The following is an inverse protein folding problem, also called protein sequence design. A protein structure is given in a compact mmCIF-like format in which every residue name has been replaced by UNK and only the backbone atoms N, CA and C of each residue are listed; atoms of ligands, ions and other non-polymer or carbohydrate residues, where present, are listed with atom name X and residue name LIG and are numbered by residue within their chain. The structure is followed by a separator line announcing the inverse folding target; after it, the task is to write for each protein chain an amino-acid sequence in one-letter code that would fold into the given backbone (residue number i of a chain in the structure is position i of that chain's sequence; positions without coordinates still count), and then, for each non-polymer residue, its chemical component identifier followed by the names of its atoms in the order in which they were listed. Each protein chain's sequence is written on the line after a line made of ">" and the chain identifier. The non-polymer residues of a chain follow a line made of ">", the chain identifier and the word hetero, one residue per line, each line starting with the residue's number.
data_IF_379111557409
#
_entry.id   IF_379111557409
#
_cell.length_a   1.000
_cell.length_b   1.000
_cell.length_c   1.000
_cell.angle_alpha   90.00
_cell.angle_beta   90.00
_cell.angle_gamma   90.00
#
_symmetry.space_group_name_H-M   'P 1'
#
loop_
_entity.id
_entity.type
_entity.pdbx_description
1 polymer ?
#
# COMPACT_ATOMS: atom_id res chain seq x y z
N UNK A 1 -2.18 17.26 19.96
CA UNK A 1 -2.49 15.73 19.90
C UNK A 1 -2.37 15.30 18.35
N UNK A 2 -1.49 14.48 18.15
CA UNK A 2 -1.11 13.88 16.54
C UNK A 2 -2.55 13.24 16.06
N UNK A 3 -2.52 14.05 14.54
CA UNK A 3 -3.59 13.43 14.19
C UNK A 3 -3.37 12.58 13.21
N UNK A 4 -2.29 11.57 13.44
CA UNK A 4 -1.61 10.68 12.35
C UNK A 4 -1.06 9.62 13.08
N UNK A 5 -1.00 8.48 12.88
CA UNK A 5 -0.38 7.23 13.02
C UNK A 5 0.98 7.00 11.92
N UNK A 6 2.24 6.29 12.17
CA UNK A 6 3.10 5.89 11.95
C UNK A 6 2.92 4.28 11.61
N UNK A 7 2.84 3.95 10.25
CA UNK A 7 2.92 2.33 10.08
C UNK A 7 4.31 1.74 10.07
N UNK A 8 4.47 0.55 10.69
CA UNK A 8 5.81 -0.08 10.18
C UNK A 8 6.20 0.09 9.12
N UNK A 9 7.78 0.72 8.69
CA UNK A 9 8.40 0.66 7.90
C UNK A 9 8.28 -0.45 6.75
N UNK A 10 7.91 -0.21 5.71
CA UNK A 10 8.21 -1.16 4.21
C UNK A 10 8.83 -1.67 4.01
N UNK A 11 9.92 -3.01 3.73
CA UNK A 11 10.87 -3.59 3.01
C UNK A 11 11.26 -2.29 2.04
N UNK A 12 12.15 -1.91 1.62
CA UNK A 12 12.49 -0.74 0.46
C UNK A 12 12.10 0.26 0.40
N UNK A 13 11.56 0.92 1.82
CA UNK A 13 11.33 2.22 1.86
C UNK A 13 12.37 3.03 3.14
N UNK A 14 12.88 4.43 2.53
CA UNK A 14 13.73 4.93 3.23
C UNK A 14 12.95 6.00 3.72
N UNK A 15 12.03 5.76 3.88
CA UNK A 15 10.67 6.89 5.56
C UNK A 15 9.66 5.89 5.96
N UNK A 16 9.56 6.30 6.72
CA UNK A 16 8.23 5.60 7.74
C UNK A 16 6.55 6.49 7.29
N UNK A 17 6.13 5.46 6.60
CA UNK A 17 4.76 5.21 5.94
C UNK A 17 3.93 6.33 7.03
N UNK A 18 3.10 6.96 6.76
CA UNK A 18 1.76 7.58 8.19
C UNK A 18 0.37 8.07 7.29
N UNK A 19 -0.36 7.69 8.81
CA UNK A 19 -1.88 7.10 8.55
C UNK A 19 -2.16 8.09 8.33
N UNK A 20 -3.18 9.59 8.44
CA UNK A 20 -4.06 10.83 8.44
C UNK A 20 -5.51 10.08 8.65
N UNK A 21 -5.90 10.82 9.88
CA UNK A 21 -7.36 10.68 9.98
C UNK A 21 -8.10 11.09 8.80
N UNK A 22 -7.99 12.04 8.38
CA UNK A 22 -8.42 12.93 7.90
C UNK A 22 -7.42 13.53 6.42
N UNK A 23 -8.21 13.68 5.10
CA UNK A 23 -7.11 14.69 4.61
C UNK A 23 -7.23 15.85 4.73
N UNK A 24 -7.75 16.79 5.39
CA UNK A 24 -7.85 18.00 6.40
C UNK A 24 -6.78 18.00 7.37
N UNK A 25 -6.28 16.91 8.03
CA UNK A 25 -5.23 16.61 8.77
C UNK A 25 -4.02 16.62 8.26
N UNK A 26 -3.76 15.89 7.00
CA UNK A 26 -3.00 15.38 6.04
C UNK A 26 -2.41 17.29 5.63
N UNK A 27 -3.34 17.93 5.15
CA UNK A 27 -3.10 19.14 4.20
C UNK A 27 -2.18 20.03 5.46
N UNK A 28 -2.85 20.27 6.91
CA UNK A 28 -2.60 20.78 8.02
C UNK A 28 -1.30 20.45 8.54
N UNK A 29 -0.63 18.99 7.65
CA UNK A 29 0.25 18.68 8.99
C UNK A 29 1.24 19.02 7.26
N UNK A 30 1.06 19.13 5.97
CA UNK A 30 1.81 19.49 5.40
C UNK A 30 2.43 20.97 5.53
N UNK A 31 1.16 21.95 5.49
CA UNK A 31 1.43 23.26 5.84
C UNK A 31 2.40 24.09 7.56
N UNK A 32 2.38 23.02 7.83
CA UNK A 32 3.37 22.97 9.10
C UNK A 32 4.75 22.34 8.84
N UNK A 33 4.95 22.23 7.84
CA UNK A 33 6.47 21.00 7.50
C UNK A 33 7.56 22.44 7.40
N UNK A 34 8.79 22.18 7.78
CA UNK A 34 9.04 20.93 8.76
C UNK A 34 8.86 21.05 10.31
N UNK A 35 7.85 19.32 10.71
CA UNK A 35 7.53 19.34 12.09
C UNK A 35 8.11 18.78 12.83
N UNK A 36 8.35 18.27 14.35
CA UNK A 36 9.08 17.70 15.05
C UNK A 36 8.51 16.40 15.52
N UNK A 37 8.61 15.47 15.68
CA UNK A 37 8.01 14.02 15.43
C UNK A 37 9.28 12.80 16.56
N UNK A 38 8.58 12.74 17.69
CA UNK A 38 9.67 11.91 18.86
C UNK A 38 10.97 12.75 19.00
N UNK A 39 11.67 14.07 19.11
CA UNK A 39 12.31 14.83 18.73
C UNK A 39 13.06 14.64 17.67
N UNK A 40 12.58 14.30 16.18
CA UNK A 40 13.47 14.34 14.88
C UNK A 40 12.92 15.50 14.32
N UNK A 41 13.57 16.13 13.10
CA UNK A 41 12.59 16.88 12.37
C UNK A 41 12.14 15.86 11.39
N UNK A 42 10.84 15.93 11.17
CA UNK A 42 10.59 15.31 10.01
C UNK A 42 9.49 15.89 9.09
N UNK A 43 10.00 15.51 7.52
CA UNK A 43 9.14 15.75 6.51
C UNK A 43 8.69 15.16 5.78
N UNK A 44 6.89 15.69 5.32
CA UNK A 44 6.05 14.81 4.41
C UNK A 44 6.68 14.67 2.87
N UNK A 45 6.77 13.51 2.25
CA UNK A 45 8.11 13.28 1.02
C UNK A 45 6.97 12.57 0.35
N UNK A 46 6.43 12.88 -1.25
CA UNK A 46 6.05 12.37 -2.02
C UNK A 46 6.52 10.91 -1.99
N UNK A 47 6.02 9.73 -2.25
CA UNK A 47 5.83 8.47 -2.19
C UNK A 47 6.96 7.86 -2.65
N UNK A 48 7.19 8.40 -3.95
CA UNK A 48 8.28 8.51 -5.42
C UNK A 48 9.54 8.94 -4.90
N UNK A 49 9.92 9.59 -3.34
CA UNK A 49 10.84 10.04 -2.72
C UNK A 49 11.68 9.17 -2.23
N UNK A 50 10.74 8.17 -1.72
CA UNK A 50 10.92 6.91 -0.28
C UNK A 50 11.09 6.00 -0.83
N UNK A 51 10.26 5.33 -2.19
CA UNK A 51 10.22 4.44 -2.43
C UNK A 51 11.72 4.37 -3.43
N UNK A 52 12.08 3.32 -3.82
CA UNK A 52 13.15 3.37 -4.76
C UNK A 52 12.33 2.74 -6.37
N UNK A 53 11.94 3.51 -7.23
CA UNK A 53 10.90 3.25 -8.16
C UNK A 53 11.51 4.00 -9.37
N UNK A 54 12.80 2.77 -9.71
CA UNK A 54 13.29 3.12 -11.18
C UNK A 54 12.26 3.05 -11.93
N UNK A 55 11.50 3.40 -12.64
CA UNK A 55 10.67 3.04 -14.05
C UNK A 55 9.71 1.74 -13.94
N UNK A 56 8.37 2.31 -12.81
CA UNK A 56 7.96 0.75 -12.84
C UNK A 56 6.11 1.79 -12.96
N UNK A 57 5.09 1.01 -12.85
CA UNK A 57 4.16 1.66 -12.32
C UNK A 57 3.29 0.77 -10.60
N UNK A 58 2.18 1.63 -10.46
CA UNK A 58 1.71 0.80 -9.43
C UNK A 58 0.34 1.16 -9.61
N UNK A 59 -0.31 -0.39 -9.16
CA UNK A 59 -1.58 -0.83 -9.39
C UNK A 59 -2.59 -1.46 -8.25
N UNK A 60 -4.00 -0.70 -7.86
CA UNK A 60 -4.41 -0.85 -7.06
C UNK A 60 -5.72 -2.02 -7.91
N UNK A 61 -5.85 -3.38 -7.52
CA UNK A 61 -5.97 -4.85 -7.73
C UNK A 61 -7.07 -4.85 -6.48
N UNK A 62 -8.10 -5.85 -7.33
CA UNK A 62 -9.43 -6.15 -6.06
C UNK A 62 -9.08 -7.52 -6.91
N UNK A 63 -8.86 -8.45 -5.65
CA UNK A 63 -9.25 -10.37 -5.34
C UNK A 63 -10.46 -10.78 -4.63
N UNK A 64 -11.15 -10.98 -6.00
CA UNK A 64 -12.70 -11.20 -5.20
C UNK A 64 -13.09 -12.67 -5.23
N UNK A 65 -13.55 -12.83 -4.24
CA UNK A 65 -14.18 -14.36 -3.59
C UNK A 65 -13.15 -15.08 -3.04
N UNK A 66 -11.63 -14.33 -2.25
CA UNK A 66 -10.39 -14.71 -1.90
C UNK A 66 -11.01 -15.89 -0.65
N UNK A 67 -10.49 -16.89 -0.77
CA UNK A 67 -10.65 -18.15 -0.14
C UNK A 67 -10.54 -17.46 1.96
N UNK A 68 -11.60 -17.88 2.27
CA UNK A 68 -11.66 -17.19 3.86
C UNK A 68 -10.37 -17.76 4.82
N UNK A 69 -10.08 -19.08 4.44
CA UNK A 69 -9.41 -19.65 4.94
C UNK A 69 -7.86 -19.57 4.78
N UNK A 70 -7.48 -18.55 3.98
CA UNK A 70 -6.69 -18.49 3.52
C UNK A 70 -6.16 -16.67 3.33
N UNK A 71 -7.13 -16.36 4.06
CA UNK A 71 -7.37 -14.78 4.02
C UNK A 71 -6.51 -14.42 5.20
N UNK A 72 -5.48 -14.45 5.09
CA UNK A 72 -4.35 -13.26 6.30
C UNK A 72 -3.68 -12.53 5.18
N UNK A 73 -2.94 -11.51 5.63
CA UNK A 73 -2.30 -10.47 5.29
C UNK A 73 -0.69 -11.08 4.50
N UNK A 74 0.25 -11.65 5.43
CA UNK A 74 0.94 -13.03 5.49
C UNK A 74 0.86 -13.66 3.39
N UNK A 75 -0.68 -14.85 4.05
CA UNK A 75 -0.65 -15.71 3.30
C UNK A 75 -1.28 -14.40 1.37
N UNK A 76 -1.84 -13.34 1.65
CA UNK A 76 -2.30 -12.84 0.29
C UNK A 76 -0.92 -11.88 -0.37
N UNK A 77 -0.20 -11.38 0.52
CA UNK A 77 1.25 -11.05 0.37
C UNK A 77 1.70 -12.09 -0.58
N UNK A 78 2.14 -12.79 0.29
CA UNK A 78 2.89 -14.34 -0.98
C UNK A 78 2.34 -14.69 -1.87
N UNK A 79 0.66 -14.93 -1.96
CA UNK A 79 0.48 -15.52 -3.54
C UNK A 79 0.66 -14.09 -4.26
N UNK A 80 0.50 -12.79 -3.89
CA UNK A 80 0.66 -11.63 -4.97
C UNK A 80 2.28 -11.24 -5.16
N UNK A 81 2.88 -11.46 -4.61
CA UNK A 81 4.64 -11.52 -4.50
C UNK A 81 5.15 -12.08 -6.18
N UNK A 82 4.07 -13.07 -6.58
CA UNK A 82 4.69 -13.76 -7.85
C UNK A 82 4.67 -12.76 -9.26
N UNK A 83 4.15 -11.58 -8.84
CA UNK A 83 3.40 -10.64 -10.34
C UNK A 83 3.78 -9.00 -9.99
N UNK A 84 4.14 -8.97 -8.34
CA UNK A 84 4.87 -7.70 -8.12
C UNK A 84 4.89 -7.52 -6.33
N UNK A 85 5.63 -6.34 -6.22
CA UNK A 85 5.82 -6.17 -5.24
C UNK A 85 4.61 -5.26 -4.16
N UNK A 86 4.22 -5.84 -3.69
CA UNK A 86 3.17 -5.90 -2.46
C UNK A 86 3.53 -4.79 -1.49
N UNK A 87 3.08 -3.37 -1.81
CA UNK A 87 2.82 -2.38 -1.07
C UNK A 87 1.93 -1.82 0.61
N UNK A 88 0.61 -2.50 -0.30
CA UNK A 88 -0.34 -2.19 0.61
C UNK A 88 -1.22 -3.21 0.61
N UNK A 89 -2.09 -3.68 1.57
CA UNK A 89 -3.18 -4.55 1.72
C UNK A 89 -4.22 -4.02 2.56
N UNK A 90 -5.28 -3.73 2.40
CA UNK A 90 -6.32 -3.27 2.75
C UNK A 90 -6.32 -3.97 4.29
N UNK A 91 -5.75 -3.36 5.76
CA UNK A 91 -6.78 -4.75 6.62
C UNK A 91 -7.72 -4.57 7.19
N UNK A 92 -9.08 -3.91 6.64
CA UNK A 92 -10.25 -4.26 6.56
C UNK A 92 -10.96 -5.26 6.29
N UNK A 93 -10.35 -5.28 4.88
CA UNK A 93 -10.58 -6.82 4.15
C UNK A 93 -9.71 -7.72 4.89
N UNK A 94 -9.07 -8.12 5.76
CA UNK A 94 -8.30 -9.39 6.59
C UNK A 94 -9.47 -9.45 7.66
N UNK A 95 -10.05 -8.63 8.37
CA UNK A 95 -10.71 -8.39 9.46
C UNK A 95 -12.56 -8.52 8.85
N UNK A 96 -13.15 -8.55 8.02
CA UNK A 96 -13.94 -8.70 7.93
C UNK A 96 -14.41 -10.19 7.68
N UNK A 97 -15.31 -10.99 7.88
CA UNK A 97 -15.64 -11.61 8.06
C UNK A 97 -16.81 -12.33 6.94
N UNK A 98 -17.19 -11.51 5.85
CA UNK A 98 -18.08 -12.14 5.25
C UNK A 98 -17.53 -11.32 3.85
N UNK A 99 -17.48 -12.09 2.71
CA UNK A 99 -17.16 -11.65 1.13
C UNK A 99 -16.51 -10.18 0.68
N UNK A 100 -15.97 -9.93 1.75
CA UNK A 100 -14.91 -8.50 1.32
C UNK A 100 -14.37 -8.54 0.12
N UNK A 101 -13.64 -8.13 -1.08
CA UNK A 101 -12.56 -8.32 -2.16
C UNK A 101 -11.43 -7.78 -1.16
N UNK A 102 -10.65 -8.93 -1.26
CA UNK A 102 -9.23 -8.30 -0.68
C UNK A 102 -8.88 -7.14 -1.61
N UNK A 103 -8.44 -5.97 -1.29
CA UNK A 103 -8.23 -4.65 -2.15
C UNK A 103 -6.21 -4.93 -1.86
N UNK A 104 -5.76 -4.45 -3.08
CA UNK A 104 -3.91 -5.11 -2.57
C UNK A 104 -3.66 -3.90 -3.31
N UNK A 105 -2.00 -3.04 -2.86
CA UNK A 105 -1.40 -2.45 -4.00
C UNK A 105 0.04 -2.89 -4.38
N UNK A 106 -0.21 -3.13 -5.34
CA UNK A 106 1.06 -3.82 -6.14
C UNK A 106 2.22 -2.45 -6.83
N UNK A 107 3.43 -2.67 -6.90
CA UNK A 107 4.31 -2.00 -7.71
C UNK A 107 5.11 -3.18 -8.84
N UNK A 108 4.84 -2.69 -9.97
CA UNK A 108 5.48 -3.67 -11.09
C UNK A 108 6.07 -3.21 -12.23
N UNK A 109 7.07 -3.72 -13.22
CA UNK A 109 7.27 -2.71 -13.98
C UNK A 109 6.35 -2.08 -14.87
N UNK A 110 4.82 -3.61 -15.26
CA UNK A 110 4.14 -2.96 -16.39
C UNK A 110 3.13 -3.55 -15.98
N UNK A 111 1.59 -3.38 -15.92
CA UNK A 111 0.17 -3.63 -15.48
C UNK A 111 -0.41 -4.95 -16.61
N UNK A 112 0.81 -5.19 -17.54
CA UNK A 112 0.63 -6.46 -18.19
C UNK A 112 0.89 -7.74 -17.16
N UNK A 113 1.66 -7.55 -16.23
CA UNK A 113 2.12 -8.66 -15.55
C UNK A 113 1.09 -9.12 -14.48
N UNK A 114 0.18 -8.12 -14.20
CA UNK A 114 -1.70 -8.63 -13.50
C UNK A 114 -1.90 -9.35 -13.93
N UNK A 115 -2.29 -10.96 -13.73
CA UNK A 115 -2.75 -11.78 -14.13
C UNK A 115 -4.44 -11.36 -13.87
N UNK A 116 -5.45 -12.20 -15.02
CA UNK A 116 -6.94 -12.19 -14.41
C UNK A 116 -7.07 -12.85 -13.89
N UNK A 117 -6.54 -14.25 -13.10
CA UNK A 117 -6.82 -15.02 -12.02
C UNK A 117 -6.04 -15.04 -11.22
N UNK A 118 -5.72 -15.48 -10.49
CA UNK A 118 -4.94 -15.60 -9.30
C UNK A 118 -5.27 -17.65 -8.89
N UNK A 119 -3.77 -17.84 -8.60
CA UNK A 119 -4.16 -19.55 -8.22
C UNK A 119 -3.85 -19.49 -6.73
N UNK A 120 -4.61 -19.73 -5.78
CA UNK A 120 -4.27 -19.98 -4.84
C UNK A 120 -4.33 -21.37 -3.92
N UNK A 121 -3.21 -21.95 -3.85
CA UNK A 121 -2.87 -23.40 -3.36
C UNK A 121 -3.16 -23.77 -1.82
N UNK A 122 -3.85 -24.63 -2.04
CA UNK A 122 -3.44 -25.18 -0.04
C UNK A 122 -2.60 -26.80 0.06
N UNK A 123 -2.07 -26.78 0.95
CA UNK A 123 -1.36 -27.94 1.22
C UNK A 123 -1.49 -29.41 0.76
N UNK A 124 -2.88 -29.60 0.46
CA UNK A 124 -3.08 -30.75 -0.20
C UNK A 124 -2.64 -30.68 -1.86
N UNK A 125 -2.59 -29.75 -2.35
CA UNK A 125 -1.87 -29.42 -3.77
C UNK A 125 -3.90 -29.34 -4.21
N UNK A 126 -4.92 -28.80 -4.21
CA UNK A 126 -5.79 -28.24 -4.48
C UNK A 126 -5.66 -26.88 -4.30
N UNK A 127 -6.18 -26.06 -5.42
CA UNK A 127 -6.79 -24.69 -5.72
C UNK A 127 -7.65 -24.07 -5.94
N UNK A 128 -8.00 -22.40 -5.60
CA UNK A 128 -8.55 -21.80 -5.65
C UNK A 128 -8.50 -21.13 -6.62
N UNK A 129 -9.28 -20.51 -7.54
CA UNK A 129 -9.43 -19.79 -8.52
C UNK A 129 -10.10 -18.62 -7.93
N UNK A 130 -9.20 -17.18 -7.86
CA UNK A 130 -9.44 -16.05 -7.56
C UNK A 130 -9.56 -14.54 -8.46
N UNK A 131 -10.48 -14.33 -9.11
CA UNK A 131 -10.32 -13.44 -9.90
C UNK A 131 -9.52 -12.11 -9.59
N UNK A 132 -9.15 -11.45 -10.24
CA UNK A 132 -8.29 -9.96 -10.43
C UNK A 132 -8.60 -9.33 -11.12
N UNK A 133 -9.32 -8.16 -10.56
CA UNK A 133 -9.67 -6.90 -11.69
C UNK A 133 -8.69 -5.43 -11.22
N UNK A 134 -8.45 -4.66 -12.19
CA UNK A 134 -7.46 -3.82 -11.98
C UNK A 134 -8.47 -3.08 -11.79
N UNK A 135 -8.69 -2.07 -10.57
CA UNK A 135 -9.59 -1.42 -10.38
C UNK A 135 -8.82 0.03 -10.36
N UNK A 136 -7.58 0.14 -10.87
CA UNK A 136 -6.79 1.36 -11.23
C UNK A 136 -4.64 1.23 -11.71
N UNK A 137 -4.85 2.74 -12.41
CA UNK A 137 -3.14 2.07 -12.36
C UNK A 137 -2.30 3.67 -12.13
N UNK A 138 -1.54 3.60 -12.04
CA UNK A 138 -0.84 5.06 -12.26
C UNK A 138 0.80 4.79 -12.13
N UNK A 139 1.34 5.82 -13.12
CA UNK A 139 3.18 5.79 -13.53
C UNK A 139 3.41 5.93 -11.76
N UNK A 140 4.56 5.57 -11.36
CA UNK A 140 5.23 5.92 -10.05
C UNK A 140 5.74 7.37 -10.39
N UNK A 141 6.35 8.03 -11.61
CA UNK A 141 6.36 9.13 -11.60
C UNK A 141 5.39 10.54 -11.05
N UNK A 142 3.98 9.45 -11.87
CA UNK A 142 2.56 10.37 -11.58
C UNK A 142 2.23 10.57 -10.19
N UNK A 143 2.69 9.95 -9.55
CA UNK A 143 2.44 9.85 -7.99
C UNK A 143 2.46 11.14 -7.54
N UNK A 144 2.20 12.29 -7.94
CA UNK A 144 1.40 13.65 -7.18
C UNK A 144 0.16 13.85 -6.16
N UNK A 145 0.58 13.70 -5.56
CA UNK A 145 -1.03 13.65 -4.25
C UNK A 145 -1.91 14.87 -4.48
N UNK A 146 -2.72 13.89 -5.15
CA UNK A 146 -4.22 13.97 -4.62
C UNK A 146 -5.29 13.16 -5.17
N UNK A 147 -5.04 11.49 -5.72
CA UNK A 147 -5.93 11.22 -6.64
C UNK A 147 -6.15 10.00 -6.17
N UNK A 148 -5.40 9.26 -4.56
CA UNK A 148 -6.07 8.09 -4.05
C UNK A 148 -7.20 8.88 -3.13
N UNK A 149 -8.26 9.24 -3.47
CA UNK A 149 -9.26 9.56 -2.44
C UNK A 149 -10.19 7.79 -2.20
N UNK A 150 -10.28 7.36 -1.52
CA UNK A 150 -10.76 6.61 -0.61
C UNK A 150 -10.53 5.42 0.06
N UNK A 151 -9.01 5.07 0.08
CA UNK A 151 -7.94 4.08 0.81
C UNK A 151 -7.30 5.11 1.61
N UNK A 152 -7.18 4.90 2.94
CA UNK A 152 -6.43 6.16 3.28
C UNK A 152 -4.87 6.20 2.94
N UNK A 153 -4.70 7.60 2.73
CA UNK A 153 -3.44 8.46 2.32
C UNK A 153 -2.15 7.67 2.62
N UNK A 154 -1.45 7.14 3.11
CA UNK A 154 0.12 6.54 3.34
C UNK A 154 1.20 7.89 2.64
N UNK A 155 1.91 8.93 3.69
CA UNK A 155 2.34 9.59 3.22
C UNK A 155 4.23 9.39 4.16
N UNK A 156 5.18 9.09 3.54
CA UNK A 156 6.48 8.44 3.95
C UNK A 156 7.18 9.62 4.68
N UNK A 157 7.27 9.78 5.74
CA UNK A 157 8.01 10.45 6.57
C UNK A 157 9.88 10.16 6.76
N UNK A 158 10.76 11.22 5.87
CA UNK A 158 11.84 11.06 6.06
C UNK A 158 12.36 12.05 7.24
N UNK A 159 13.16 11.13 8.51
CA UNK A 159 13.90 11.68 9.71
C UNK A 159 14.66 11.89 9.23
N UNK A 160 15.47 13.47 9.63
CA UNK A 160 16.30 13.89 9.56
C UNK A 160 17.37 14.12 10.86
N UNK A 161 18.03 12.89 11.34
CA UNK A 161 19.33 13.37 12.23
C UNK A 161 19.97 14.52 12.39
N UNK A 162 19.70 15.63 12.80
CA UNK A 162 21.17 16.50 13.01
C UNK A 162 21.91 15.97 13.41
N UNK A 163 23.19 15.84 12.38
CA UNK A 163 24.97 15.36 12.99
C UNK A 163 25.08 16.07 13.93
#
# INVERSE_FOLDING_TARGET
>A
PQNFELLPPAPGCRGVPVLFRTPRDREAAARRQPFRLDGATARLVPVRTVLDVSGGCMAHVALHGYPVEQRTGAHATDNCRRFGVVREIDPACVAAPDLSTVRVVLQLEHPREIPRELRVYYRDGSASVVPVEIVGVWECSQIDFPHLTNTVPTLFLKKHCAK
#
